data_IF_198492077848
#
_entry.id   IF_198492077848
#
_cell.length_a   1.000
_cell.length_b   1.000
_cell.length_c   1.000
_cell.angle_alpha   90.00
_cell.angle_beta   90.00
_cell.angle_gamma   90.00
#
_symmetry.space_group_name_H-M   'P 1'
#
loop_
_entity.id
_entity.type
_entity.pdbx_description
1 polymer ?
#
# COMPACT_ATOMS: atom_id res chain seq x y z
N UNK A 1 25.19 20.94 4.25
CA UNK A 1 24.09 19.47 3.87
C UNK A 1 22.49 19.73 4.92
N UNK A 2 21.75 20.29 4.19
CA UNK A 2 20.68 21.10 4.70
C UNK A 2 19.41 19.59 5.31
N UNK A 3 19.11 19.53 6.36
CA UNK A 3 18.46 18.42 7.08
C UNK A 3 16.75 19.00 7.53
N UNK A 4 16.26 20.62 7.20
CA UNK A 4 15.24 20.83 6.92
C UNK A 4 14.33 20.40 5.72
N UNK A 5 13.02 19.96 6.53
CA UNK A 5 11.88 19.62 5.64
C UNK A 5 11.82 21.12 4.71
N UNK A 6 11.44 21.20 3.45
CA UNK A 6 10.73 22.00 2.60
C UNK A 6 9.22 22.53 3.42
N UNK A 7 8.83 23.71 2.97
CA UNK A 7 7.65 24.65 4.10
C UNK A 7 6.68 23.82 3.47
N UNK A 8 6.29 22.96 2.07
CA UNK A 8 5.35 22.05 1.23
C UNK A 8 5.57 20.80 2.41
N UNK A 9 6.42 20.16 2.81
CA UNK A 9 6.64 19.06 3.68
C UNK A 9 5.85 19.39 4.98
N UNK A 10 6.71 20.44 5.15
CA UNK A 10 5.78 20.86 6.57
C UNK A 10 4.81 20.74 6.65
N UNK A 11 3.86 21.26 5.98
CA UNK A 11 2.71 21.89 5.40
C UNK A 11 1.62 20.39 5.57
N UNK A 12 2.58 19.71 5.01
CA UNK A 12 2.02 18.18 5.02
C UNK A 12 1.89 17.45 6.12
N UNK A 13 3.21 17.39 6.66
CA UNK A 13 3.43 16.50 8.00
C UNK A 13 2.48 17.30 8.96
N UNK A 14 2.45 18.24 8.99
CA UNK A 14 1.80 18.89 10.02
C UNK A 14 -0.33 18.45 9.78
N UNK A 15 -0.54 18.73 8.93
CA UNK A 15 -1.77 18.14 8.47
C UNK A 15 -2.15 16.67 8.94
N UNK A 16 -1.50 16.12 8.31
CA UNK A 16 -1.55 14.26 8.37
C UNK A 16 -1.23 14.23 10.25
N UNK A 17 -0.63 14.98 10.92
CA UNK A 17 -0.45 15.02 12.31
C UNK A 17 -1.57 15.50 12.85
N UNK A 18 -2.04 16.29 12.56
CA UNK A 18 -3.60 17.36 13.25
C UNK A 18 -4.64 15.91 12.86
N UNK A 19 -4.80 15.09 12.05
CA UNK A 19 -5.45 14.21 11.80
C UNK A 19 -5.54 13.11 12.40
N UNK A 20 -4.75 13.04 12.96
CA UNK A 20 -4.08 11.54 13.91
C UNK A 20 -3.88 11.79 14.63
N UNK A 21 -4.02 13.40 15.53
CA UNK A 21 -4.48 14.12 16.39
C UNK A 21 -5.66 14.03 16.91
N UNK A 22 -6.65 14.17 16.33
CA UNK A 22 -8.13 14.43 16.35
C UNK A 22 -9.03 13.68 15.85
N UNK A 23 -8.69 13.05 15.01
CA UNK A 23 -9.71 11.80 14.41
C UNK A 23 -9.20 10.20 14.46
N UNK A 24 -7.99 10.31 15.04
CA UNK A 24 -7.57 8.65 14.93
C UNK A 24 -6.75 8.46 16.61
N UNK A 25 -7.35 8.64 17.12
CA UNK A 25 -7.36 7.84 18.49
C UNK A 25 -7.68 6.45 18.66
N UNK A 26 -6.70 6.10 19.85
CA UNK A 26 -6.52 4.11 19.76
C UNK A 26 -7.64 3.53 20.04
N UNK A 27 -9.08 4.13 20.83
CA UNK A 27 -10.05 3.68 20.60
C UNK A 27 -10.60 3.79 19.73
N UNK A 28 -10.71 5.13 18.87
CA UNK A 28 -11.23 5.23 17.48
C UNK A 28 -10.91 4.33 16.18
N UNK A 29 -9.82 4.26 16.17
CA UNK A 29 -8.68 3.36 15.37
C UNK A 29 -9.11 1.95 15.37
N UNK A 30 -9.54 1.17 17.05
CA UNK A 30 -9.93 -0.14 17.14
C UNK A 30 -11.35 -0.56 17.03
N UNK A 31 -11.97 0.71 16.93
CA UNK A 31 -13.54 0.72 16.66
C UNK A 31 -13.41 0.34 14.84
N UNK A 32 -12.83 1.06 14.22
CA UNK A 32 -12.88 1.17 12.49
C UNK A 32 -12.22 -0.34 12.26
N UNK A 33 -10.87 -0.96 12.83
CA UNK A 33 -10.53 -2.34 12.84
C UNK A 33 -11.23 -3.14 13.28
N UNK A 34 -12.36 -3.16 14.11
CA UNK A 34 -13.37 -4.08 14.53
C UNK A 34 -14.25 -4.08 13.21
N UNK A 35 -14.40 -3.60 12.16
CA UNK A 35 -15.31 -3.51 11.45
C UNK A 35 -15.05 -4.41 10.19
N UNK A 36 -16.12 -4.89 9.24
CA UNK A 36 -15.73 -5.76 8.01
C UNK A 36 -14.75 -4.91 7.22
N UNK A 37 -14.73 -3.75 6.91
CA UNK A 37 -13.88 -3.23 6.22
C UNK A 37 -12.74 -3.20 6.48
N UNK A 38 -12.50 -2.77 7.83
CA UNK A 38 -11.09 -2.39 8.48
C UNK A 38 -10.63 -1.52 8.30
N UNK A 39 -11.31 0.16 7.50
CA UNK A 39 -10.83 1.27 7.46
C UNK A 39 -12.06 1.87 7.69
N UNK A 40 -12.03 3.19 7.61
CA UNK A 40 -13.31 4.24 6.93
C UNK A 40 -13.05 5.01 6.14
N UNK A 41 -14.46 4.66 4.94
CA UNK A 41 -14.57 5.08 4.24
C UNK A 41 -15.03 6.81 4.19
N UNK A 42 -14.77 7.31 4.97
CA UNK A 42 -14.98 8.94 5.55
C UNK A 42 -13.98 9.57 6.02
N UNK A 43 -12.58 8.87 6.28
CA UNK A 43 -11.09 8.94 6.54
C UNK A 43 -10.73 9.15 5.37
N UNK A 44 -11.22 8.47 4.34
CA UNK A 44 -10.84 7.76 3.11
C UNK A 44 -10.52 9.46 2.51
N UNK A 45 -11.95 9.17 2.35
CA UNK A 45 -12.54 10.63 1.74
C UNK A 45 -11.98 11.77 1.95
N UNK A 46 -11.78 12.20 3.47
CA UNK A 46 -10.84 12.89 3.85
C UNK A 46 -9.39 13.42 3.55
N UNK A 47 -9.11 11.94 2.89
CA UNK A 47 -7.22 11.76 2.60
C UNK A 47 -7.92 12.63 1.30
N UNK A 48 -8.67 11.99 0.16
CA UNK A 48 -8.53 13.01 -1.03
C UNK A 48 -9.46 14.18 -0.81
N UNK A 49 -9.99 14.57 0.06
CA UNK A 49 -10.04 16.07 -0.05
C UNK A 49 -8.82 17.03 0.44
N UNK A 50 -8.29 16.37 1.51
CA UNK A 50 -6.65 16.98 1.68
C UNK A 50 -5.83 16.71 0.84
N UNK A 51 -6.13 16.31 -0.37
CA UNK A 51 -5.04 15.93 -1.00
C UNK A 51 -4.17 15.42 -1.26
N UNK A 52 -4.09 14.41 -0.05
CA UNK A 52 -3.16 13.15 0.17
C UNK A 52 -2.62 12.05 -0.74
N UNK A 53 -4.07 11.56 -1.26
CA UNK A 53 -3.66 10.59 -2.23
C UNK A 53 -3.67 11.11 -3.33
N UNK A 54 -2.73 12.31 -3.45
CA UNK A 54 -2.45 13.24 -4.83
C UNK A 54 -0.86 13.25 -5.25
N UNK A 55 -0.60 13.24 -4.11
CA UNK A 55 1.09 13.39 -3.91
C UNK A 55 2.29 12.64 -4.58
N UNK A 56 2.18 11.38 -4.92
CA UNK A 56 3.02 10.73 -5.03
C UNK A 56 2.76 10.88 -6.82
N UNK A 57 1.72 11.39 -7.55
CA UNK A 57 1.31 11.10 -8.70
C UNK A 57 1.31 12.65 -9.49
N UNK A 58 1.47 12.25 -10.46
CA UNK A 58 2.41 13.48 -11.33
C UNK A 58 1.15 14.70 -11.54
N UNK A 59 1.73 15.73 -11.92
CA UNK A 59 0.67 16.76 -12.15
C UNK A 59 -0.18 16.35 -13.66
N UNK A 60 0.37 15.70 -14.65
CA UNK A 60 -0.81 15.29 -15.53
C UNK A 60 -1.82 14.58 -15.38
N UNK A 61 -1.64 14.15 -14.25
CA UNK A 61 -2.99 13.39 -13.85
C UNK A 61 -3.36 14.34 -12.43
N UNK A 62 -3.44 15.03 -12.12
CA UNK A 62 -3.89 15.79 -11.57
C UNK A 62 -3.48 15.65 -9.77
N UNK A 63 -2.09 15.59 -9.93
CA UNK A 63 -0.93 14.87 -8.69
C UNK A 63 -0.15 16.12 -8.07
N UNK A 64 0.37 16.13 -7.45
CA UNK A 64 1.47 16.85 -6.88
C UNK A 64 3.17 16.95 -7.14
N UNK A 65 3.20 15.75 -7.84
CA UNK A 65 5.22 15.22 -8.29
C UNK A 65 5.09 14.98 -7.09
N UNK A 66 5.18 14.89 -6.04
CA UNK A 66 5.85 14.20 -4.91
C UNK A 66 6.91 13.09 -4.98
N UNK A 67 8.14 13.59 -4.45
CA UNK A 67 8.98 12.48 -4.41
C UNK A 67 8.91 11.51 -3.40
N UNK A 68 10.00 10.72 -3.28
CA UNK A 68 10.19 9.87 -1.83
C UNK A 68 10.09 10.83 -0.58
N UNK A 69 10.44 11.82 -0.38
CA UNK A 69 10.46 12.54 0.47
C UNK A 69 9.29 12.73 1.00
N UNK A 70 8.57 13.42 0.53
CA UNK A 70 6.91 13.88 0.42
C UNK A 70 5.95 12.33 1.00
N UNK A 71 6.26 11.64 0.52
CA UNK A 71 6.06 10.18 0.53
C UNK A 71 6.19 9.67 1.67
N UNK A 72 7.58 9.92 2.64
CA UNK A 72 8.32 9.66 3.82
C UNK A 72 7.47 10.34 5.12
N UNK A 73 7.23 11.64 5.04
CA UNK A 73 6.99 12.61 5.78
C UNK A 73 5.37 12.18 6.29
N UNK A 74 4.65 11.62 5.20
CA UNK A 74 3.32 11.64 5.40
C UNK A 74 3.44 10.04 5.89
N UNK A 75 3.62 9.20 5.61
CA UNK A 75 3.71 7.71 6.34
C UNK A 75 4.74 7.63 7.80
N UNK A 76 5.58 8.48 7.50
CA UNK A 76 5.89 8.44 9.41
C UNK A 76 4.58 9.68 10.43
N UNK A 77 3.85 10.37 9.66
CA UNK A 77 3.06 10.37 10.62
C UNK A 77 1.63 9.54 10.23
N UNK A 78 1.39 8.91 9.47
CA UNK A 78 0.53 7.61 9.09
C UNK A 78 0.94 6.64 10.38
N UNK A 79 1.92 6.49 10.70
CA UNK A 79 2.73 5.24 11.52
C UNK A 79 2.56 5.42 13.42
N UNK A 80 2.63 6.86 13.21
CA UNK A 80 2.51 7.39 14.91
C UNK A 80 0.90 6.88 14.87
N UNK A 81 -0.10 7.22 14.07
CA UNK A 81 -1.80 6.80 14.24
C UNK A 81 -2.16 5.29 14.18
N UNK A 82 -1.12 4.51 13.45
CA UNK A 82 -1.37 3.15 13.30
C UNK A 82 -1.89 3.04 12.06
N UNK A 83 -2.16 4.03 11.19
CA UNK A 83 -3.32 4.19 10.23
C UNK A 83 -3.60 2.76 9.64
N UNK A 84 -5.00 2.90 9.70
CA UNK A 84 -5.93 1.31 8.49
C UNK A 84 -5.54 1.88 6.99
N UNK A 85 -6.04 2.94 6.62
CA UNK A 85 -6.36 3.39 5.45
C UNK A 85 -5.53 2.84 4.20
N UNK A 86 -5.94 2.30 3.15
CA UNK A 86 -5.13 1.47 2.25
C UNK A 86 -4.55 2.35 1.91
N UNK A 87 -3.37 3.00 1.96
CA UNK A 87 -2.80 4.25 0.88
C UNK A 87 -1.59 3.96 0.55
N UNK A 88 -0.70 2.75 1.29
CA UNK A 88 0.48 2.24 0.48
C UNK A 88 -0.17 1.12 -0.44
N UNK A 89 -1.06 0.17 -0.21
CA UNK A 89 -1.72 -0.75 -0.94
C UNK A 89 -1.92 -0.05 -2.51
N UNK A 90 -2.99 0.66 -2.19
CA UNK A 90 -3.76 1.92 -3.06
C UNK A 90 -2.94 2.59 -3.92
N UNK A 91 -2.19 3.62 -3.42
CA UNK A 91 -1.45 4.58 -3.80
C UNK A 91 -0.24 4.18 -3.95
N UNK A 92 0.99 3.95 -3.35
CA UNK A 92 1.92 3.58 -3.30
C UNK A 92 2.67 2.35 -4.31
N UNK A 93 1.71 1.72 -3.76
CA UNK A 93 1.56 0.42 -5.06
C UNK A 93 0.95 0.01 -5.91
N UNK A 94 -0.45 -0.03 -6.13
CA UNK A 94 -1.07 -0.03 -7.03
C UNK A 94 -0.99 1.32 -7.91
N UNK A 95 -1.55 2.30 -7.74
CA UNK A 95 -1.09 3.87 -8.44
C UNK A 95 0.19 3.92 -8.79
N UNK A 96 1.27 3.09 -8.03
CA UNK A 96 2.67 3.73 -8.69
C UNK A 96 3.03 2.31 -10.06
N UNK A 97 2.21 1.58 -9.76
CA UNK A 97 2.82 0.53 -10.68
C UNK A 97 1.96 0.91 -11.93
N UNK A 98 0.58 1.90 -12.09
CA UNK A 98 -0.03 2.36 -12.89
C UNK A 98 0.49 3.37 -13.52
N UNK A 99 0.91 4.45 -12.92
CA UNK A 99 2.26 5.84 -13.06
C UNK A 99 3.33 5.70 -13.46
N UNK A 100 4.00 3.90 -13.45
CA UNK A 100 5.29 3.78 -13.80
C UNK A 100 5.55 2.49 -15.13
N UNK A 101 3.78 1.85 -15.54
CA UNK A 101 3.74 1.06 -16.56
C UNK A 101 2.44 1.51 -17.01
N UNK A 102 1.66 2.18 -16.52
CA UNK A 102 0.49 1.78 -17.42
C UNK A 102 -0.33 2.48 -18.66
N UNK A 103 -0.57 2.15 -19.53
CA UNK A 103 -0.64 2.66 -20.81
C UNK A 103 -1.79 4.49 -20.96
N UNK A 104 -1.52 5.26 -21.50
CA UNK A 104 -1.96 6.52 -21.49
C UNK A 104 -3.12 6.44 -20.79
N UNK A 105 -4.33 5.68 -21.55
CA UNK A 105 -5.60 4.89 -21.18
C UNK A 105 -6.02 4.92 -19.46
N UNK A 106 -4.80 3.74 -19.26
CA UNK A 106 -5.29 3.31 -17.88
C UNK A 106 -4.35 4.58 -16.86
N UNK A 107 -3.56 5.12 -17.19
CA UNK A 107 -3.31 6.20 -16.28
C UNK A 107 -4.54 7.14 -16.21
N UNK A 108 -5.00 7.88 -17.40
CA UNK A 108 -5.73 8.63 -17.57
C UNK A 108 -7.30 8.77 -16.73
N UNK A 109 -7.64 7.06 -17.20
CA UNK A 109 -9.04 6.96 -16.40
C UNK A 109 -9.03 6.69 -14.43
N UNK A 110 -7.67 5.42 -14.39
CA UNK A 110 -7.88 5.11 -12.94
C UNK A 110 -7.20 6.15 -12.06
N UNK A 111 -5.79 6.82 -12.40
CA UNK A 111 -5.03 7.41 -11.29
C UNK A 111 -6.34 8.88 -10.55
N UNK A 112 -6.54 9.69 -11.61
CA UNK A 112 -8.17 10.28 -11.03
C UNK A 112 -8.88 9.85 -10.07
N UNK A 113 -9.26 8.63 -10.08
CA UNK A 113 -10.55 8.09 -9.57
C UNK A 113 -9.89 7.80 -8.62
N UNK A 114 -8.51 7.12 -8.25
CA UNK A 114 -7.55 6.86 -6.96
C UNK A 114 -7.73 8.11 -6.64
N UNK A 115 -7.38 9.11 -7.08
CA UNK A 115 -6.51 10.63 -6.62
C UNK A 115 -8.27 11.40 -5.92
N UNK A 116 -9.40 11.11 -6.21
CA UNK A 116 -10.68 11.43 -5.74
C UNK A 116 -10.93 10.43 -4.91
N UNK A 117 -10.29 9.36 -4.53
CA UNK A 117 -10.68 7.93 -3.51
C UNK A 117 -12.14 7.18 -3.67
N UNK A 118 -12.22 7.84 -4.71
CA UNK A 118 -13.64 6.35 -6.08
C UNK A 118 -12.18 5.33 -6.34
N UNK A 119 -11.46 4.78 -5.93
CA UNK A 119 -11.39 3.79 -6.41
C UNK A 119 -10.28 3.39 -5.66
N UNK A 120 -10.06 1.89 -5.12
CA UNK A 120 -8.93 1.09 -4.54
C UNK A 120 -8.72 0.25 -5.23
N UNK A 121 -7.40 0.14 -5.20
CA UNK A 121 -6.01 -0.68 -5.93
C UNK A 121 -5.48 -1.79 -5.17
N UNK A 122 -5.14 -2.98 -5.39
CA UNK A 122 -4.71 -3.96 -4.54
C UNK A 122 -3.24 -4.42 -5.47
N UNK A 123 -2.09 -4.95 -5.34
CA UNK A 123 -1.10 -5.56 -5.98
C UNK A 123 -0.57 -6.59 -5.41
N UNK A 124 -1.13 -7.68 -6.48
CA UNK A 124 -1.19 -9.41 -5.87
C UNK A 124 -0.14 -9.83 -6.98
N UNK A 125 1.28 -10.01 -5.70
CA UNK A 125 2.38 -10.00 -6.69
C UNK A 125 2.98 -11.29 -5.35
N UNK A 126 2.86 -11.77 -4.49
CA UNK A 126 3.19 -12.58 -3.64
C UNK A 126 2.35 -13.79 -3.79
N UNK A 127 3.23 -14.91 -3.29
CA UNK A 127 2.95 -16.23 -3.44
C UNK A 127 3.30 -17.03 -2.18
N UNK A 128 2.88 -18.24 -1.94
CA UNK A 128 3.22 -18.91 -0.87
C UNK A 128 4.66 -19.31 -0.26
N UNK A 129 5.19 -19.58 -1.57
CA UNK A 129 6.67 -20.21 -1.98
C UNK A 129 7.70 -19.18 -1.71
N UNK A 130 7.30 -18.09 -2.68
CA UNK A 130 7.82 -16.88 -2.92
C UNK A 130 8.94 -16.15 -1.93
N UNK A 131 8.37 -16.21 -0.83
CA UNK A 131 8.66 -15.71 0.45
C UNK A 131 9.35 -13.91 -0.09
N UNK A 132 10.39 -13.56 -0.23
CA UNK A 132 10.96 -12.65 -0.70
C UNK A 132 11.38 -12.28 -2.01
N UNK A 133 11.13 -12.94 -2.67
CA UNK A 133 11.91 -13.28 -4.28
C UNK A 133 10.72 -12.66 -5.24
N UNK A 134 11.14 -11.76 -5.38
CA UNK A 134 9.45 -11.21 -6.19
C UNK A 134 9.53 -11.65 -7.58
N UNK A 135 10.63 -11.93 -8.43
CA UNK A 135 10.75 -13.33 -9.94
C UNK A 135 9.74 -14.53 -8.95
N UNK A 136 10.05 -15.08 -8.35
CA UNK A 136 9.50 -16.32 -7.90
C UNK A 136 8.02 -16.37 -8.01
N UNK A 137 7.39 -16.57 -9.36
CA UNK A 137 6.04 -16.63 -9.59
C UNK A 137 5.40 -17.77 -10.45
N UNK A 138 4.47 -18.74 -9.51
CA UNK A 138 3.69 -19.62 -10.71
C UNK A 138 2.58 -19.45 -10.96
N UNK A 139 1.97 -18.30 -11.01
CA UNK A 139 0.92 -17.29 -11.14
C UNK A 139 1.25 -17.49 -12.88
N UNK A 140 0.15 -18.00 -14.08
CA UNK A 140 0.69 -17.52 -15.12
C UNK A 140 -0.30 -16.69 -15.77
N UNK A 141 -0.15 -16.43 -17.04
CA UNK A 141 -0.86 -15.72 -17.98
C UNK A 141 -0.64 -15.73 -19.29
N UNK A 142 -1.59 -16.86 -19.86
CA UNK A 142 -1.63 -17.21 -20.78
C UNK A 142 -1.80 -16.24 -21.91
N UNK A 143 -1.39 -16.08 -22.93
CA UNK A 143 -2.07 -15.10 -24.31
C UNK A 143 -2.76 -16.13 -25.48
N UNK A 144 -4.24 -16.01 -25.33
CA UNK A 144 -4.95 -16.57 -26.20
C UNK A 144 -5.63 -15.37 -27.11
N UNK A 145 -5.25 -15.56 -28.28
CA UNK A 145 -6.09 -14.45 -29.14
C UNK A 145 -5.15 -12.90 -28.78
N UNK A 146 -6.59 -11.81 -28.53
CA UNK A 146 -7.18 -10.44 -27.77
C UNK A 146 -7.10 -11.00 -26.31
N UNK A 147 -6.79 -12.14 -25.86
CA UNK A 147 -6.93 -12.27 -24.61
C UNK A 147 -5.73 -12.68 -23.45
N UNK A 148 -5.92 -12.54 -21.56
CA UNK A 148 -4.79 -13.35 -20.94
C UNK A 148 -5.53 -14.24 -20.60
N UNK A 149 -5.03 -15.13 -20.23
CA UNK A 149 -5.96 -16.38 -19.53
C UNK A 149 -4.69 -16.42 -17.83
N UNK A 150 -5.34 -16.24 -17.03
CA UNK A 150 -4.64 -16.20 -15.68
C UNK A 150 -5.57 -17.51 -14.59
N UNK A 151 -4.15 -18.01 -14.47
CA UNK A 151 -4.16 -19.09 -13.30
C UNK A 151 -3.32 -19.20 -12.19
N UNK A 152 -3.44 -19.11 -10.64
CA UNK A 152 -3.01 -19.06 -9.76
C UNK A 152 -3.22 -18.41 -8.46
N UNK A 153 -2.61 -18.69 -7.66
CA UNK A 153 -2.63 -17.59 -6.15
C UNK A 153 -2.28 -16.96 -5.51
N UNK A 154 -2.69 -15.86 -5.20
CA UNK A 154 -1.51 -15.00 -4.93
C UNK A 154 -2.27 -14.99 -3.00
N UNK A 155 -1.56 -14.63 -1.96
CA UNK A 155 -1.21 -14.54 -0.83
C UNK A 155 -1.26 -13.44 -0.33
N UNK A 156 -1.64 -12.31 0.83
CA UNK A 156 -1.14 -11.72 1.70
C UNK A 156 -1.61 -10.28 1.22
N UNK A 157 -2.53 -10.57 0.03
CA UNK A 157 -2.79 -9.32 -1.17
C UNK A 157 -3.34 -7.91 0.21
N UNK A 158 -2.57 -6.97 0.23
CA UNK A 158 -2.87 -5.88 1.01
C UNK A 158 -4.15 -5.29 0.26
N UNK A 159 -4.94 -5.03 0.74
CA UNK A 159 -6.42 -4.30 0.49
C UNK A 159 -6.73 -5.09 -0.65
N UNK A 160 -6.87 -6.73 -0.65
CA UNK A 160 -7.25 -7.63 -1.62
C UNK A 160 -8.53 -7.72 -1.51
N UNK A 161 -9.33 -8.10 -0.45
CA UNK A 161 -10.51 -7.58 0.44
C UNK A 161 -11.24 -6.70 -0.49
N UNK A 162 -11.39 -5.20 -0.33
CA UNK A 162 -11.59 -4.37 -0.46
C UNK A 162 -11.55 -3.84 -1.81
N UNK A 163 -10.15 -3.78 -2.20
CA UNK A 163 -10.04 -3.15 -3.79
C UNK A 163 -10.83 -3.44 -4.96
N UNK A 164 -11.38 -2.33 -5.59
CA UNK A 164 -11.93 -2.47 -7.07
C UNK A 164 -11.26 -3.46 -8.16
N UNK A 165 -9.51 -3.15 -7.99
CA UNK A 165 -9.02 -3.48 -9.07
C UNK A 165 -8.08 -3.89 -8.65
N UNK A 166 -7.66 -5.12 -9.28
CA UNK A 166 -6.12 -5.74 -8.85
C UNK A 166 -5.00 -5.08 -9.77
N UNK A 167 -3.93 -5.26 -9.91
CA UNK A 167 -2.66 -5.36 -10.45
C UNK A 167 -2.03 -6.55 -10.47
N UNK A 168 -2.14 -7.63 -11.17
CA UNK A 168 -1.60 -9.43 -10.77
C UNK A 168 -0.26 -9.68 -11.32
N UNK A 169 0.73 -9.86 -10.96
CA UNK A 169 1.72 -10.32 -11.35
C UNK A 169 2.19 -11.72 -11.56
N UNK A 170 1.95 -12.20 -13.33
CA UNK A 170 1.57 -13.24 -13.67
C UNK A 170 2.96 -13.54 -14.65
N UNK A 171 3.43 -14.74 -14.67
CA UNK A 171 4.19 -15.41 -15.74
C UNK A 171 3.76 -15.75 -16.89
N UNK A 172 4.01 -15.05 -18.23
CA UNK A 172 3.76 -15.15 -19.50
C UNK A 172 4.51 -15.96 -20.04
N UNK A 173 5.49 -16.06 -19.35
CA UNK A 173 6.93 -17.35 -20.18
C UNK A 173 8.15 -17.30 -19.60
N UNK A 174 8.96 -18.18 -19.60
CA UNK A 174 10.47 -18.28 -18.94
C UNK A 174 9.60 -19.06 -17.98
N UNK A 175 10.67 -19.21 -16.88
CA UNK A 175 11.32 -20.09 -15.68
C UNK A 175 10.87 -19.05 -14.69
N UNK A 176 10.16 -20.60 -13.64
CA UNK A 176 9.26 -19.88 -12.48
C UNK A 176 10.18 -18.49 -11.36
N UNK A 177 11.88 -18.91 -11.72
CA UNK A 177 12.02 -17.22 -10.92
C UNK A 177 13.20 -16.73 -12.02
N UNK A 178 12.72 -16.60 -13.19
CA UNK A 178 13.66 -15.76 -13.85
C UNK A 178 12.51 -14.49 -14.04
N UNK A 179 13.53 -13.23 -14.14
CA UNK A 179 13.07 -11.86 -13.86
C UNK A 179 12.59 -11.79 -15.22
N UNK A 180 12.91 -11.94 -16.56
CA UNK A 180 12.30 -11.71 -17.44
C UNK A 180 10.93 -13.01 -17.59
N UNK A 181 9.59 -12.16 -17.95
CA UNK A 181 8.58 -13.28 -18.88
C UNK A 181 7.91 -12.87 -17.62
N UNK A 182 7.55 -11.44 -16.35
CA UNK A 182 6.56 -11.76 -16.28
C UNK A 182 6.15 -10.79 -16.24
N UNK A 183 4.65 -10.85 -16.74
CA UNK A 183 3.56 -9.95 -17.08
C UNK A 183 3.00 -8.87 -15.77
N UNK A 184 2.51 -8.01 -15.79
CA UNK A 184 1.55 -7.20 -14.71
C UNK A 184 0.08 -7.47 -15.76
N UNK A 185 -0.91 -7.38 -14.79
CA UNK A 185 -1.71 -7.48 -15.89
C UNK A 185 -3.19 -6.78 -15.02
N UNK A 186 -3.60 -5.49 -15.01
CA UNK A 186 -4.98 -5.11 -14.61
C UNK A 186 -6.23 -6.09 -14.56
N UNK A 187 -6.47 -5.95 -13.25
CA UNK A 187 -7.67 -7.50 -13.45
C UNK A 187 -8.97 -6.49 -12.61
N UNK A 188 -10.27 -6.47 -12.79
CA UNK A 188 -11.40 -6.44 -11.47
C UNK A 188 -11.47 -7.21 -10.38
N UNK A 189 -11.39 -6.44 -9.43
CA UNK A 189 -11.65 -7.73 -8.63
C UNK A 189 -12.88 -8.47 -8.22
N UNK A 190 -13.72 -8.24 -9.28
CA UNK A 190 -15.30 -8.87 -9.46
C UNK A 190 -14.96 -9.55 -10.39
N UNK A 191 -14.26 -9.75 -11.50
CA UNK A 191 -14.30 -10.83 -12.41
C UNK A 191 -14.14 -12.18 -12.42
N UNK A 192 -15.13 -13.19 -13.55
CA UNK A 192 -15.39 -14.19 -13.28
C UNK A 192 -14.25 -15.32 -13.36
N UNK A 193 -14.30 -15.80 -12.49
CA UNK A 193 -12.88 -16.76 -11.66
C UNK A 193 -12.06 -16.28 -10.91
N UNK A 194 -12.07 -14.85 -10.24
CA UNK A 194 -11.35 -14.48 -9.23
C UNK A 194 -12.60 -14.80 -7.84
N UNK A 195 -11.33 -15.29 -6.99
CA UNK A 195 -11.71 -15.18 -5.84
C UNK A 195 -11.31 -15.28 -4.32
N UNK A 196 -11.91 -14.05 -3.82
CA UNK A 196 -11.44 -13.83 -2.45
C UNK A 196 -11.83 -14.33 -1.49
N UNK A 197 -10.20 -14.46 -0.81
CA UNK A 197 -10.61 -15.30 0.99
C UNK A 197 -9.99 -14.00 1.80
N UNK A 198 -10.74 -13.47 2.63
CA UNK A 198 -10.11 -12.38 3.30
C UNK A 198 -9.92 -12.85 4.75
N UNK A 199 -8.82 -12.10 5.39
CA UNK A 199 -8.31 -12.56 6.45
C UNK A 199 -8.08 -11.34 7.65
N UNK A 200 -8.38 -10.89 8.92
CA UNK A 200 -7.31 -9.97 9.13
C UNK A 200 -6.13 -10.05 9.87
N UNK A 201 -5.19 -9.33 9.83
CA UNK A 201 -3.84 -9.27 9.79
C UNK A 201 -3.85 -9.29 11.68
N UNK A 202 -2.43 -8.97 12.50
CA UNK A 202 -2.50 -8.80 14.02
C UNK A 202 -2.75 -7.57 14.08
N UNK A 203 -2.11 -6.56 13.28
CA UNK A 203 -2.56 -5.03 13.51
C UNK A 203 -3.74 -4.24 13.39
N UNK A 204 -5.18 -5.26 12.55
CA UNK A 204 -6.41 -5.34 12.38
C UNK A 204 -6.66 -4.86 11.03
N UNK A 205 -5.54 -4.68 10.01
CA UNK A 205 -5.64 -4.42 8.50
C UNK A 205 -6.30 -5.97 7.95
N UNK A 206 -6.96 -5.59 6.99
CA UNK A 206 -7.73 -6.85 6.26
C UNK A 206 -7.01 -7.44 5.23
N UNK A 207 -6.50 -7.80 4.71
CA UNK A 207 -5.47 -8.50 3.44
C UNK A 207 -6.50 -9.55 2.58
N UNK A 208 -6.47 -10.27 1.67
CA UNK A 208 -7.07 -11.74 0.92
C UNK A 208 -5.76 -12.27 0.26
N UNK A 209 -6.28 -13.54 -0.13
CA UNK A 209 -5.70 -14.84 -0.59
C UNK A 209 -6.82 -14.90 -1.67
N UNK A 210 -5.94 -14.73 -3.12
CA UNK A 210 -6.80 -14.26 -4.39
C UNK A 210 -6.61 -15.61 -5.26
N UNK A 211 -7.70 -16.58 -5.72
CA UNK A 211 -7.44 -17.05 -6.83
C UNK A 211 -7.65 -16.87 -7.88
N UNK A 212 -7.05 -17.72 -8.78
CA UNK A 212 -7.55 -16.90 -10.28
C UNK A 212 -7.55 -17.96 -10.63
N UNK A 213 -8.98 -18.47 -11.37
CA UNK A 213 -9.38 -20.03 -12.14
C UNK A 213 -10.10 -19.49 -13.69
N UNK A 214 -8.79 -19.36 -14.67
CA UNK A 214 -9.32 -19.22 -15.96
C UNK A 214 -10.04 -17.74 -16.44
N UNK A 215 -9.34 -16.70 -15.12
CA UNK A 215 -9.85 -15.33 -15.19
C UNK A 215 -8.91 -14.55 -16.74
N UNK A 216 -10.35 -14.14 -17.54
CA UNK A 216 -10.39 -13.93 -18.92
C UNK A 216 -10.15 -12.49 -18.79
N UNK A 217 -8.76 -11.82 -19.36
CA UNK A 217 -8.72 -10.19 -19.44
C UNK A 217 -8.34 -9.83 -20.92
N UNK A 218 -8.56 -8.39 -21.70
CA UNK A 218 -8.07 -8.23 -23.00
C UNK A 218 -6.35 -7.87 -22.72
N UNK A 219 -5.79 -8.54 -23.57
CA UNK A 219 -4.16 -8.07 -24.10
C UNK A 219 -3.65 -6.64 -23.69
N UNK A 220 -5.34 -5.93 -23.65
CA UNK A 220 -4.83 -3.96 -23.26
C UNK A 220 -5.03 -3.69 -22.07
N UNK A 221 -5.09 -5.01 -21.10
CA UNK A 221 -4.97 -4.57 -19.99
C UNK A 221 -3.28 -4.90 -18.95
N UNK A 222 -2.82 -5.77 -20.10
CA UNK A 222 -1.24 -5.19 -19.66
C UNK A 222 -0.89 -4.05 -19.12
N UNK A 223 0.01 -3.69 -17.86
CA UNK A 223 0.51 -2.65 -17.26
C UNK A 223 1.59 -3.01 -17.71
N UNK A 224 2.54 -2.08 -18.62
CA UNK A 224 3.82 -2.24 -19.07
C UNK A 224 3.80 -2.83 -20.50
N UNK A 225 4.89 -3.92 -20.28
CA UNK A 225 5.16 -4.75 -21.60
C UNK A 225 4.95 -6.02 -20.97
N UNK A 226 4.71 -7.09 -22.17
CA UNK A 226 3.98 -8.29 -22.14
C UNK A 226 5.64 -8.90 -21.81
N UNK A 227 6.10 -9.64 -20.55
CA UNK A 227 7.00 -10.25 -20.08
C UNK A 227 8.58 -9.21 -19.46
N UNK A 228 7.64 -8.14 -19.37
CA UNK A 228 8.82 -7.24 -18.56
C UNK A 228 7.90 -6.39 -17.27
N UNK A 229 7.35 -6.76 -16.28
CA UNK A 229 6.72 -6.49 -15.46
C UNK A 229 7.49 -6.43 -14.78
N UNK A 230 8.94 -7.25 -14.31
CA UNK A 230 9.54 -7.00 -13.29
C UNK A 230 10.86 -5.65 -13.09
N UNK A 231 10.84 -4.99 -14.43
CA UNK A 231 11.14 -3.92 -14.33
C UNK A 231 10.65 -2.30 -13.82
N UNK A 232 9.13 -2.67 -13.69
CA UNK A 232 7.88 -2.14 -13.28
C UNK A 232 7.72 -2.35 -11.76
N UNK A 233 8.07 -3.52 -11.15
CA UNK A 233 7.27 -3.46 -9.96
C UNK A 233 8.72 -3.19 -8.97
N UNK A 234 9.87 -3.59 -9.88
CA UNK A 234 11.50 -3.43 -8.33
C UNK A 234 11.51 -1.94 -7.83
N UNK A 235 11.34 -1.08 -9.02
CA UNK A 235 11.14 0.66 -8.37
C UNK A 235 9.89 0.85 -6.99
N UNK A 236 8.86 0.80 -8.13
CA UNK A 236 7.64 0.65 -7.05
C UNK A 236 8.30 0.11 -5.52
N UNK A 237 7.88 -1.41 -6.00
CA UNK A 237 8.56 -1.92 -4.15
C UNK A 237 9.37 -1.44 -3.51
N UNK A 238 10.68 -0.66 -4.30
CA UNK A 238 11.75 -0.27 -3.47
C UNK A 238 10.93 1.16 -2.97
N UNK A 239 10.04 1.74 -3.62
CA UNK A 239 9.78 3.19 -2.86
C UNK A 239 8.95 2.97 -2.28
N UNK A 240 8.13 1.82 -2.11
CA UNK A 240 7.03 1.32 -0.81
C UNK A 240 7.62 1.06 -0.05
N UNK A 241 8.68 0.35 0.09
CA UNK A 241 9.64 -0.18 1.37
C UNK A 241 10.60 1.05 1.80
N UNK A 242 10.82 2.11 1.32
CA UNK A 242 11.20 3.16 2.03
C UNK A 242 10.04 3.84 2.93
N UNK A 243 8.96 3.95 2.23
CA UNK A 243 7.75 4.53 2.59
C UNK A 243 7.45 3.59 3.92
N UNK A 244 7.11 2.54 4.10
CA UNK A 244 7.01 1.64 5.11
C UNK A 244 8.05 2.10 6.24
N UNK A 245 9.53 2.32 5.73
CA UNK A 245 10.66 2.42 6.94
C UNK A 245 10.37 3.67 7.75
N UNK A 246 9.51 4.27 7.05
CA UNK A 246 9.13 5.94 7.60
C UNK A 246 7.73 5.99 8.50
N UNK A 247 7.16 4.88 7.86
CA UNK A 247 5.98 4.71 9.01
C UNK A 247 6.23 3.74 10.19
N UNK A 248 7.10 2.99 9.85
CA UNK A 248 8.02 2.57 11.62
C UNK A 248 8.82 2.89 12.14
N UNK A 249 9.16 4.45 11.61
CA UNK A 249 9.82 5.32 12.38
C UNK A 249 9.17 6.18 13.32
N UNK A 250 7.52 6.67 12.62
CA UNK A 250 6.29 7.35 13.35
C UNK A 250 5.90 6.16 14.45
N UNK A 251 5.91 5.27 14.47
CA UNK A 251 5.41 3.84 14.78
C UNK A 251 6.45 3.84 16.34
N UNK A 252 7.56 3.92 16.48
CA UNK A 252 8.90 3.92 17.27
C UNK A 252 8.93 4.90 17.97
N UNK A 253 8.52 6.40 17.61
CA UNK A 253 8.41 7.25 17.94
C UNK A 253 7.15 7.42 18.61
N UNK A 254 6.17 6.97 18.64
CA UNK A 254 5.05 7.08 19.55
C UNK A 254 5.34 5.80 20.49
N UNK A 255 5.75 4.84 20.38
CA UNK A 255 6.37 4.14 21.64
C UNK A 255 7.31 4.04 22.18
N UNK A 256 8.19 4.67 22.19
CA UNK A 256 9.36 5.85 22.94
C UNK A 256 8.77 6.66 23.66
N UNK A 257 7.92 7.72 23.09
CA UNK A 257 7.37 9.07 23.54
C UNK A 257 6.44 8.50 24.70
N UNK A 258 5.41 7.19 24.47
CA UNK A 258 4.39 6.96 25.81
C UNK A 258 5.17 6.05 26.71
N UNK A 259 6.67 5.39 26.21
CA UNK A 259 7.43 4.49 27.40
C UNK A 259 8.12 5.50 27.97
N UNK A 260 8.74 6.74 28.05
CA UNK A 260 9.11 7.82 28.63
C UNK A 260 8.01 8.37 29.36
N UNK A 261 7.29 8.68 29.06
CA UNK A 261 5.89 9.20 29.85
C UNK A 261 5.61 7.81 31.35
N UNK A 262 5.58 6.74 30.53
CA UNK A 262 5.30 5.93 31.63
C UNK A 262 6.46 5.21 33.12
N UNK A 263 7.81 5.68 32.32
CA UNK A 263 8.47 5.45 33.11
C UNK A 263 8.61 6.61 34.33
N UNK A 264 8.41 7.83 33.49
CA UNK A 264 8.27 8.89 34.53
C UNK A 264 7.37 9.01 35.35
N UNK A 265 6.25 8.17 35.47
CA UNK A 265 5.34 8.44 36.65
C UNK A 265 4.78 7.16 37.14
N UNK A 266 5.16 5.72 36.69
CA UNK A 266 5.15 4.70 37.02
C UNK A 266 5.87 4.72 38.38
N UNK A 267 5.34 4.30 39.70
CA UNK A 267 6.24 4.08 41.26
C UNK A 267 6.10 2.41 41.31
N UNK A 268 7.52 1.97 41.79
CA UNK A 268 7.45 0.74 42.45
C UNK A 268 8.62 1.00 43.77
N UNK A 269 8.93 0.42 44.58
CA UNK A 269 10.12 0.51 45.50
C UNK A 269 10.17 2.10 45.89
N UNK A 270 8.82 2.96 45.94
CA UNK A 270 8.59 4.54 46.45
C UNK A 270 9.21 5.10 45.60
N UNK A 271 9.87 5.12 44.52
CA UNK A 271 10.33 5.65 43.52
C UNK A 271 9.63 5.72 41.52
N UNK A 272 10.03 6.53 40.82
CA UNK A 272 9.53 6.37 39.84
C UNK A 272 10.81 5.31 39.31
N UNK A 273 9.89 4.15 37.90
CA UNK A 273 10.68 3.39 37.94
C UNK A 273 12.04 3.72 36.87
N UNK A 274 11.78 4.89 36.38
CA UNK A 274 13.44 5.32 35.51
C UNK A 274 13.83 6.02 36.15
N UNK A 275 14.22 5.68 37.17
CA UNK A 275 15.20 6.19 38.28
C UNK A 275 16.19 4.97 38.31
N UNK A 276 15.53 3.61 38.20
CA UNK A 276 16.81 2.11 37.45
C UNK A 276 17.61 2.81 36.23
N UNK A 277 18.77 2.52 36.62
CA UNK A 277 19.60 2.30 35.61
C UNK A 277 19.44 1.42 34.05
N UNK A 278 19.01 0.12 34.94
CA UNK A 278 18.34 -0.95 33.85
C UNK A 278 17.17 -0.62 33.01
N UNK A 279 16.91 0.66 33.51
CA UNK A 279 15.69 1.23 32.46
C UNK A 279 15.69 2.39 31.86
N UNK A 280 17.29 3.47 31.97
CA UNK A 280 17.18 4.51 31.55
C UNK A 280 18.51 4.15 29.82
#
# INVERSE_FOLDING_TARGET
>A
MNFEFTEEQGMLRDSVARFVQDSYDFDTRCKIAATDEAMSRENWQTFAELGWLSVPFAESHGGFGGGPVDTMVMMEEFGKGIVLEPYLATVLLFGGLLQRGGSVEQQAEIIPRIIEGGCQGAFAYLERHSRHQLADIKTTATVEGDQLVLNGEKVVVFNGASADQLIVAARSSGEQSDEAGITLVLVPADAAGVERTAYRLMDGQVVANITFSNVQVPVADIVGELGNGYAVMGPVITQANVALAAEALGIMGQLNAKTLEYTKTRKQFDVAIGSFQALQ
#
